data_IF_601964341745
#
_entry.id   IF_601964341745
#
_cell.length_a   1.000
_cell.length_b   1.000
_cell.length_c   1.000
_cell.angle_alpha   90.00
_cell.angle_beta   90.00
_cell.angle_gamma   90.00
#
_symmetry.space_group_name_H-M   'P 1'
#
loop_
_entity.id
_entity.type
_entity.pdbx_description
1 polymer ?
#
# COMPACT_ATOMS: atom_id res chain seq x y z
N UNK A 1 -49.81 -2.55 15.98
CA UNK A 1 -48.23 -2.37 16.17
C UNK A 1 -47.34 -3.43 15.40
N UNK A 2 -47.74 -4.59 14.95
CA UNK A 2 -46.69 -5.38 13.89
C UNK A 2 -46.81 -4.97 12.30
N UNK A 3 -47.19 -3.84 11.54
CA UNK A 3 -46.67 -3.37 10.52
C UNK A 3 -45.73 -1.99 10.72
N UNK A 4 -46.47 -1.92 11.63
CA UNK A 4 -45.08 -0.54 12.07
C UNK A 4 -43.56 -0.73 12.42
N UNK A 5 -43.53 -2.23 13.33
CA UNK A 5 -42.03 -3.14 13.58
C UNK A 5 -41.73 -3.47 12.52
N UNK A 6 -42.05 -3.96 11.58
CA UNK A 6 -42.34 -4.50 9.91
C UNK A 6 -41.08 -3.83 8.99
N UNK A 7 -41.74 -2.52 9.40
CA UNK A 7 -41.75 -1.02 8.20
C UNK A 7 -40.17 -0.93 8.47
N UNK A 8 -39.86 -0.55 10.04
CA UNK A 8 -38.66 -0.15 11.08
C UNK A 8 -37.77 -1.19 10.22
N UNK A 9 -38.06 -2.26 10.82
CA UNK A 9 -37.11 -3.80 10.36
C UNK A 9 -36.20 -3.51 8.91
N UNK A 10 -37.15 -3.32 8.20
CA UNK A 10 -36.99 -2.99 6.62
C UNK A 10 -36.28 -2.14 6.79
N UNK A 11 -36.40 -0.70 6.63
CA UNK A 11 -35.33 0.85 6.90
C UNK A 11 -33.94 0.52 7.13
N UNK A 12 -33.99 -0.27 8.61
CA UNK A 12 -32.54 -0.37 9.14
C UNK A 12 -31.79 -1.38 8.32
N UNK A 13 -32.50 -2.41 7.94
CA UNK A 13 -31.80 -3.61 6.69
C UNK A 13 -31.30 -2.53 5.62
N UNK A 14 -32.37 -2.05 5.17
CA UNK A 14 -31.67 -0.72 3.94
C UNK A 14 -30.76 -0.20 4.90
N UNK A 15 -30.35 0.24 5.45
CA UNK A 15 -29.10 1.13 6.27
C UNK A 15 -27.88 0.12 5.86
N UNK A 16 -28.47 -1.45 6.53
CA UNK A 16 -26.70 -2.24 7.06
C UNK A 16 -26.39 -2.71 5.30
N UNK A 17 -27.79 -2.29 4.30
CA UNK A 17 -27.47 -2.92 2.97
C UNK A 17 -26.43 -2.00 2.46
N UNK A 18 -26.27 -0.61 2.82
CA UNK A 18 -25.76 0.75 2.28
C UNK A 18 -24.55 0.96 2.94
N UNK A 19 -24.51 0.16 4.11
CA UNK A 19 -22.66 0.65 5.15
C UNK A 19 -21.78 -0.78 4.44
N UNK A 20 -22.76 -2.26 4.09
CA UNK A 20 -22.09 -3.26 3.48
C UNK A 20 -21.59 -2.94 2.38
N UNK A 21 -22.09 -2.04 1.47
CA UNK A 21 -22.06 -1.47 -0.10
C UNK A 21 -20.49 -0.45 0.33
N UNK A 22 -20.63 0.26 1.08
CA UNK A 22 -19.70 1.02 1.51
C UNK A 22 -18.30 0.39 2.05
N UNK A 23 -18.85 -0.56 2.74
CA UNK A 23 -17.48 -1.69 3.55
C UNK A 23 -16.87 -2.57 2.40
N UNK A 24 -18.29 -2.73 1.31
CA UNK A 24 -16.93 -3.78 0.35
C UNK A 24 -16.19 -2.93 -0.45
N UNK A 25 -17.06 -1.62 -1.48
CA UNK A 25 -16.09 -0.63 -2.38
C UNK A 25 -14.38 -0.08 -1.49
N UNK A 26 -14.58 -0.29 -0.39
CA UNK A 26 -13.22 -0.34 0.80
C UNK A 26 -12.55 -0.75 0.70
N UNK A 27 -12.98 -2.23 0.94
CA UNK A 27 -12.40 -3.49 1.16
C UNK A 27 -11.50 -3.68 -0.34
N UNK A 28 -12.42 -3.20 -1.26
CA UNK A 28 -11.64 -3.77 -2.55
C UNK A 28 -10.83 -2.99 -3.03
N UNK A 29 -10.99 -1.65 -2.38
CA UNK A 29 -10.21 -0.42 -2.78
C UNK A 29 -8.61 -0.68 -1.90
N UNK A 30 -8.76 -1.18 -0.97
CA UNK A 30 -7.91 -1.38 0.18
C UNK A 30 -6.93 -2.38 -0.28
N UNK A 31 -7.71 -3.24 -0.86
CA UNK A 31 -6.69 -4.96 -1.43
C UNK A 31 -6.39 -5.00 -2.75
N UNK A 32 -7.27 -4.25 -4.11
CA UNK A 32 -6.78 -4.15 -5.13
C UNK A 32 -5.36 -3.12 -5.20
N UNK A 33 -5.58 -1.93 -4.86
CA UNK A 33 -4.94 -0.57 -4.88
C UNK A 33 -4.44 -0.25 -3.62
N UNK A 34 -3.83 -1.29 -2.88
CA UNK A 34 -2.83 -0.81 -1.52
C UNK A 34 -1.81 0.55 -2.02
N UNK A 35 -1.21 0.66 -2.98
CA UNK A 35 -0.17 1.67 -3.14
C UNK A 35 -0.18 2.30 -4.38
N UNK A 36 -1.37 2.32 -4.95
CA UNK A 36 -1.80 3.52 -5.70
C UNK A 36 -2.70 4.81 -5.84
N UNK A 37 -2.51 5.59 -5.73
CA UNK A 37 -3.69 6.82 -5.83
C UNK A 37 -4.54 6.97 -6.79
N UNK A 38 -5.73 8.06 -6.53
CA UNK A 38 -7.06 7.52 -7.54
C UNK A 38 -6.10 8.02 -8.80
N UNK A 39 -5.37 8.84 -8.88
CA UNK A 39 -4.62 9.52 -10.29
C UNK A 39 -3.89 8.50 -11.08
N UNK A 40 -3.67 7.19 -10.30
CA UNK A 40 -2.52 5.70 -10.98
C UNK A 40 -3.38 4.37 -10.81
N UNK A 41 -4.60 4.62 -10.44
CA UNK A 41 -5.43 3.86 -10.48
C UNK A 41 -4.83 2.82 -11.19
N UNK A 42 -4.76 3.02 -12.80
CA UNK A 42 -4.73 2.20 -14.02
C UNK A 42 -3.38 1.73 -14.60
N UNK A 43 -2.80 2.81 -14.03
CA UNK A 43 -1.15 2.58 -14.01
C UNK A 43 -0.95 1.26 -13.02
N UNK A 44 -1.42 1.08 -11.75
CA UNK A 44 -1.28 0.21 -11.28
C UNK A 44 -1.44 -1.31 -11.72
N UNK A 45 -2.51 -1.42 -12.87
CA UNK A 45 -3.23 -3.05 -13.46
C UNK A 45 -1.54 -3.18 -14.32
N UNK A 46 -1.56 -4.32 -14.06
CA UNK A 46 -0.22 -4.87 -14.63
C UNK A 46 1.41 -4.31 -14.46
N UNK A 47 1.20 -3.80 -12.69
CA UNK A 47 2.24 -3.49 -12.42
C UNK A 47 3.21 -4.40 -11.74
N UNK A 48 2.44 -5.33 -11.52
CA UNK A 48 2.80 -6.43 -10.00
C UNK A 48 3.13 -7.63 -11.05
N UNK A 49 4.54 -8.41 -10.15
CA UNK A 49 4.44 -10.19 -11.02
C UNK A 49 3.29 -10.67 -10.63
N UNK A 50 2.67 -11.32 -11.43
CA UNK A 50 1.85 -12.59 -11.28
C UNK A 50 2.58 -13.75 -10.66
N UNK A 51 2.44 -13.90 -9.21
CA UNK A 51 2.80 -14.79 -8.53
C UNK A 51 1.90 -15.63 -8.09
N UNK A 52 1.56 -16.87 -7.80
CA UNK A 52 0.78 -17.74 -7.18
C UNK A 52 1.15 -18.65 -5.74
N UNK A 53 0.78 -18.61 -4.71
CA UNK A 53 1.02 -19.10 -3.76
C UNK A 53 -0.34 -20.22 -3.07
N UNK A 54 0.37 -21.28 -3.47
CA UNK A 54 -0.99 -22.30 -3.28
C UNK A 54 -0.79 -23.20 -1.58
N UNK A 55 0.61 -22.81 -1.39
CA UNK A 55 0.79 -23.77 0.31
C UNK A 55 0.53 -22.81 1.28
N UNK A 56 -0.35 -23.48 2.06
CA UNK A 56 -0.25 -22.63 3.06
C UNK A 56 0.81 -22.71 4.24
N UNK A 57 0.81 -21.02 4.75
CA UNK A 57 1.57 -20.83 5.17
C UNK A 57 3.14 -20.31 4.78
N UNK A 58 3.37 -20.35 3.67
CA UNK A 58 4.76 -20.03 2.77
C UNK A 58 5.32 -19.16 2.97
N UNK A 59 4.28 -17.83 2.69
CA UNK A 59 4.22 -16.87 2.33
C UNK A 59 5.18 -15.86 3.27
N UNK A 60 4.42 -16.66 5.32
CA UNK A 60 4.80 -16.23 6.33
C UNK A 60 5.66 -16.12 6.30
N UNK A 61 6.46 -18.14 5.98
CA UNK A 61 7.52 -18.77 6.37
C UNK A 61 8.84 -17.91 5.54
N UNK A 62 8.58 -17.32 4.15
CA UNK A 62 9.39 -17.02 3.78
C UNK A 62 9.53 -15.79 4.22
N UNK A 63 8.88 -14.58 4.51
CA UNK A 63 8.76 -13.22 4.72
C UNK A 63 9.56 -13.25 6.13
N UNK A 64 9.63 -14.38 7.26
CA UNK A 64 10.13 -14.46 8.37
C UNK A 64 11.87 -14.78 8.36
N UNK A 65 11.52 -15.42 6.96
CA UNK A 65 13.22 -16.30 6.59
C UNK A 65 14.05 -15.00 5.63
N UNK A 66 13.49 -13.71 5.34
CA UNK A 66 13.67 -13.01 4.68
C UNK A 66 14.55 -12.09 5.67
N UNK A 67 15.04 -10.77 5.37
CA UNK A 67 15.02 -9.25 6.29
C UNK A 67 14.14 -8.27 5.92
N UNK A 68 12.98 -9.50 6.30
CA UNK A 68 11.15 -8.74 6.14
C UNK A 68 11.05 -8.29 7.95
N UNK A 69 10.90 -6.83 7.95
CA UNK A 69 10.78 -6.74 9.84
C UNK A 69 9.01 -7.52 10.07
N UNK A 70 9.42 -7.52 11.80
CA UNK A 70 8.11 -8.26 12.02
C UNK A 70 6.76 -7.36 11.89
N UNK A 71 6.83 -6.08 12.01
CA UNK A 71 5.80 -5.13 11.33
C UNK A 71 5.05 -5.88 10.43
N UNK A 72 5.71 -5.86 9.09
CA UNK A 72 5.03 -6.32 7.80
C UNK A 72 4.34 -7.39 7.92
N UNK A 73 4.86 -8.40 8.65
CA UNK A 73 4.14 -9.68 8.44
C UNK A 73 3.04 -9.79 9.19
N UNK A 74 2.72 -9.28 10.87
CA UNK A 74 1.87 -8.70 11.17
C UNK A 74 0.72 -8.00 10.87
N UNK A 75 1.11 -7.15 9.66
CA UNK A 75 0.28 -6.36 9.11
C UNK A 75 -0.22 -6.98 7.83
N UNK A 76 0.44 -7.99 7.55
CA UNK A 76 -0.34 -9.00 6.64
C UNK A 76 -1.68 -10.01 6.59
N UNK A 77 -1.02 -10.55 8.34
CA UNK A 77 -1.62 -10.96 8.91
C UNK A 77 -3.11 -10.84 8.78
N UNK A 78 -2.71 -9.41 10.10
CA UNK A 78 -3.87 -8.70 11.05
C UNK A 78 -4.93 -8.40 9.94
N UNK A 79 -4.44 -7.51 8.77
CA UNK A 79 -4.95 -6.88 7.68
C UNK A 79 -5.59 -7.91 6.82
N UNK A 80 -5.18 -8.72 6.49
CA UNK A 80 -6.46 -9.81 5.79
C UNK A 80 -7.56 -9.87 7.14
N UNK A 81 -6.95 -10.55 7.87
CA UNK A 81 -8.25 -11.03 9.16
C UNK A 81 -8.96 -9.85 9.10
N UNK A 82 -8.89 -8.55 9.89
CA UNK A 82 -9.60 -7.64 10.11
C UNK A 82 -10.35 -7.04 9.64
N UNK A 83 -9.92 -6.75 7.96
CA UNK A 83 -10.54 -6.58 6.74
C UNK A 83 -12.10 -7.47 6.76
N UNK A 84 -11.97 -8.55 7.24
CA UNK A 84 -12.74 -9.44 6.54
C UNK A 84 -14.03 -9.76 8.55
N UNK A 85 -13.62 -9.27 8.93
CA UNK A 85 -15.14 -9.08 10.63
C UNK A 85 -16.02 -8.04 10.28
N UNK A 86 -15.86 -6.93 9.20
CA UNK A 86 -17.60 -6.41 8.86
C UNK A 86 -17.97 -7.32 8.21
N UNK A 87 -17.32 -8.32 6.86
CA UNK A 87 -18.19 -8.97 6.18
C UNK A 87 -18.97 -10.20 6.68
N UNK A 88 -18.26 -10.67 7.84
CA UNK A 88 -18.88 -11.64 8.68
C UNK A 88 -20.08 -11.16 10.43
N UNK A 89 -19.78 -9.77 10.20
CA UNK A 89 -20.79 -9.07 11.27
C UNK A 89 -21.85 -8.49 10.26
N UNK A 90 -21.56 -7.74 9.17
CA UNK A 90 -23.04 -7.51 8.24
C UNK A 90 -23.38 -8.34 7.76
N UNK A 91 -23.09 -9.36 7.04
CA UNK A 91 -23.42 -10.29 5.52
C UNK A 91 -24.62 -10.90 6.22
N UNK A 92 -24.29 -11.59 7.39
CA UNK A 92 -25.68 -12.58 8.52
C UNK A 92 -26.77 -11.42 8.71
N UNK A 93 -27.14 -10.51 8.85
CA UNK A 93 -28.46 -9.32 8.87
C UNK A 93 -28.43 -8.94 7.56
N UNK A 94 -27.88 -8.72 6.77
CA UNK A 94 -28.82 -8.35 5.44
C UNK A 94 -28.82 -9.19 4.49
N UNK A 95 -28.09 -10.89 4.61
CA UNK A 95 -29.02 -12.15 4.26
C UNK A 95 -29.60 -13.18 4.85
N UNK A 96 -29.82 -13.10 5.92
CA UNK A 96 -30.37 -13.94 7.02
C UNK A 96 -29.48 -15.37 7.03
N UNK A 97 -28.17 -15.60 6.16
CA UNK A 97 -27.81 -16.26 6.30
C UNK A 97 -26.68 -16.89 7.77
N UNK A 98 -27.25 -18.39 8.01
CA UNK A 98 -26.52 -18.58 9.01
C UNK A 98 -24.75 -19.51 8.67
N UNK A 99 -24.33 -19.29 9.64
CA UNK A 99 -22.67 -19.83 9.68
C UNK A 99 -22.51 -20.09 8.54
N UNK A 100 -22.83 -21.36 8.26
CA UNK A 100 -22.05 -22.23 6.98
C UNK A 100 -22.44 -21.48 5.54
N UNK A 101 -23.32 -21.05 5.54
CA UNK A 101 -23.88 -19.39 4.38
C UNK A 101 -22.35 -18.48 4.13
N UNK A 102 -22.59 -18.19 5.50
CA UNK A 102 -22.15 -16.61 5.83
C UNK A 102 -20.39 -17.36 5.30
N UNK A 103 -19.43 -18.58 6.03
CA UNK A 103 -18.40 -18.83 5.28
C UNK A 103 -18.20 -19.34 3.91
N UNK A 104 -19.16 -19.62 3.52
CA UNK A 104 -19.24 -19.93 1.92
C UNK A 104 -19.35 -18.86 1.10
N UNK A 105 -20.28 -17.77 1.38
CA UNK A 105 -20.18 -16.57 1.01
C UNK A 105 -18.45 -15.85 1.05
N UNK A 106 -17.83 -15.92 2.42
CA UNK A 106 -16.60 -14.96 2.21
C UNK A 106 -15.39 -15.66 1.45
N UNK A 107 -15.80 -17.61 1.06
CA UNK A 107 -14.82 -17.99 0.73
C UNK A 107 -15.20 -17.70 -1.18
N UNK A 108 -15.94 -17.58 -1.48
CA UNK A 108 -16.35 -17.20 -2.68
C UNK A 108 -16.09 -15.91 -2.91
N UNK A 109 -16.39 -14.53 -2.18
CA UNK A 109 -15.99 -13.24 -2.06
C UNK A 109 -14.49 -12.94 -2.11
N UNK A 110 -13.84 -13.95 -1.18
CA UNK A 110 -11.92 -13.88 -1.27
C UNK A 110 -11.41 -14.53 -2.59
N UNK A 111 -11.73 -15.91 -2.70
CA UNK A 111 -11.25 -16.18 -4.07
C UNK A 111 -11.93 -15.46 -5.29
N UNK A 112 -12.81 -14.32 -5.34
CA UNK A 112 -12.84 -13.68 -6.66
C UNK A 112 -12.20 -12.29 -6.64
N UNK A 113 -11.80 -12.13 -5.12
CA UNK A 113 -10.33 -11.12 -5.03
C UNK A 113 -9.24 -11.84 -5.32
N UNK A 114 -9.30 -12.93 -5.12
CA UNK A 114 -7.78 -13.63 -5.80
C UNK A 114 -7.94 -13.72 -6.92
N UNK A 115 -8.38 -14.22 -7.52
CA UNK A 115 -8.41 -15.03 -9.40
C UNK A 115 -8.45 -12.65 -9.58
N UNK A 116 -9.39 -12.01 -9.49
CA UNK A 116 -9.17 -10.60 -9.83
C UNK A 116 -7.35 -9.49 -9.28
N UNK A 117 -7.32 -10.46 -8.29
CA UNK A 117 -6.03 -10.04 -8.81
C UNK A 117 -5.05 -10.00 -9.41
N UNK A 118 -4.71 -12.14 -9.67
CA UNK A 118 -4.15 -12.38 -10.57
C UNK A 118 -4.59 -12.26 -12.09
N UNK A 119 -5.85 -11.56 -12.61
CA UNK A 119 -5.79 -11.46 -14.01
C UNK A 119 -5.48 -10.30 -14.01
N UNK A 120 -5.14 -9.07 -13.37
CA UNK A 120 -5.00 -7.63 -13.50
C UNK A 120 -3.96 -7.20 -13.35
N UNK A 121 -3.15 -8.19 -12.54
CA UNK A 121 -1.83 -8.33 -11.87
C UNK A 121 -1.74 -7.01 -10.86
N UNK A 122 -2.21 -7.23 -10.06
CA UNK A 122 -2.32 -5.82 -9.12
C UNK A 122 -2.45 -6.43 -7.32
N UNK A 123 -1.04 -7.80 -7.48
CA UNK A 123 -0.73 -7.83 -6.05
C UNK A 123 -0.50 -9.57 -6.25
N UNK A 124 0.20 -10.58 -5.89
CA UNK A 124 0.08 -12.23 -5.35
C UNK A 124 -0.48 -12.53 -4.53
N UNK A 125 -1.22 -13.61 -5.81
CA UNK A 125 -2.13 -13.99 -5.08
C UNK A 125 -2.03 -15.40 -3.86
N UNK A 126 -2.37 -15.30 -3.11
CA UNK A 126 -1.93 -16.25 -1.77
C UNK A 126 -2.97 -17.06 -1.08
N UNK A 127 -2.73 -18.41 -0.78
CA UNK A 127 -3.59 -19.06 -0.38
C UNK A 127 -4.03 -18.06 1.23
N UNK A 128 -2.92 -17.73 1.96
CA UNK A 128 -2.79 -17.30 3.23
C UNK A 128 -3.82 -16.29 3.49
N UNK A 129 -4.14 -15.65 2.06
CA UNK A 129 -4.44 -14.37 2.26
C UNK A 129 -6.62 -14.88 2.53
N UNK A 130 -6.69 -15.79 1.35
CA UNK A 130 -7.80 -16.64 1.80
C UNK A 130 -8.13 -16.85 3.42
N UNK A 131 -7.40 -17.56 3.75
CA UNK A 131 -7.23 -18.16 5.18
C UNK A 131 -7.73 -17.14 6.19
N UNK A 132 -6.94 -16.37 6.33
CA UNK A 132 -6.99 -15.17 6.96
C UNK A 132 -8.23 -14.83 6.64
N UNK A 133 -8.31 -14.22 5.63
CA UNK A 133 -9.86 -13.52 5.21
C UNK A 133 -11.17 -14.44 5.52
N UNK A 134 -11.41 -15.44 5.63
CA UNK A 134 -12.50 -16.44 5.99
C UNK A 134 -12.21 -16.26 7.36
N UNK A 135 -11.45 -16.41 8.43
CA UNK A 135 -10.89 -16.40 9.74
C UNK A 135 -11.75 -15.40 10.01
N UNK A 136 -11.28 -14.25 9.51
CA UNK A 136 -11.88 -12.82 10.03
C UNK A 136 -13.16 -12.84 9.84
N UNK A 137 -14.07 -13.69 8.50
CA UNK A 137 -15.51 -13.31 8.29
C UNK A 137 -16.32 -14.81 9.35
N UNK A 138 -15.08 -15.80 9.64
CA UNK A 138 -15.83 -15.98 11.03
C UNK A 138 -15.67 -15.57 12.27
N UNK A 139 -14.66 -15.14 12.73
CA UNK A 139 -15.26 -14.37 14.06
C UNK A 139 -16.05 -13.11 14.07
N UNK A 140 -16.37 -12.38 12.86
CA UNK A 140 -16.93 -11.55 12.96
C UNK A 140 -19.01 -12.15 12.89
N UNK A 141 -19.29 -12.80 12.24
CA UNK A 141 -20.01 -13.81 12.60
C UNK A 141 -20.35 -13.90 13.77
N UNK A 142 -18.84 -14.93 14.47
CA UNK A 142 -19.51 -15.31 15.89
C UNK A 142 -20.10 -14.16 16.92
N UNK A 143 -19.30 -12.89 16.85
CA UNK A 143 -19.56 -11.72 17.42
C UNK A 143 -20.73 -11.10 17.23
N UNK A 144 -21.46 -11.31 15.96
CA UNK A 144 -22.69 -10.96 15.33
C UNK A 144 -23.77 -11.74 15.72
N UNK A 145 -23.81 -13.18 16.07
CA UNK A 145 -24.70 -14.48 16.41
C UNK A 145 -24.33 -14.07 17.84
N UNK A 146 -22.99 -14.01 18.60
CA UNK A 146 -23.30 -13.31 20.65
C UNK A 146 -23.83 -12.44 20.64
N UNK A 147 -24.17 -10.95 20.25
CA UNK A 147 -24.59 -9.96 20.48
C UNK A 147 -26.12 -10.44 20.11
N UNK A 148 -26.27 -10.56 19.03
CA UNK A 148 -28.04 -11.19 18.51
C UNK A 148 -28.40 -12.19 19.65
N UNK A 149 -27.72 -12.65 20.28
CA UNK A 149 -28.67 -13.44 21.47
C UNK A 149 -28.98 -12.79 22.47
N UNK A 150 -28.44 -11.47 22.74
CA UNK A 150 -28.70 -10.81 23.71
C UNK A 150 -30.06 -9.96 23.88
N UNK A 151 -30.00 -9.86 22.97
CA UNK A 151 -31.48 -8.83 22.64
C UNK A 151 -32.73 -9.77 22.48
N UNK A 152 -33.57 -9.01 23.22
CA UNK A 152 -35.33 -9.99 22.99
C UNK A 152 -35.75 -9.40 21.95
N UNK A 153 -35.56 -8.55 21.09
CA UNK A 153 -36.22 -8.36 20.11
C UNK A 153 -35.05 -8.00 19.06
N UNK A 154 -35.56 -8.74 18.25
CA UNK A 154 -34.79 -8.13 16.62
C UNK A 154 -34.43 -6.98 16.32
N UNK A 155 -35.54 -5.87 16.21
CA UNK A 155 -35.40 -4.27 15.74
C UNK A 155 -34.75 -3.66 16.86
N UNK A 156 -34.56 -4.04 18.09
CA UNK A 156 -33.54 -3.66 19.12
C UNK A 156 -31.82 -4.16 18.60
N UNK A 157 -31.51 -5.48 18.28
CA UNK A 157 -30.24 -5.55 17.91
C UNK A 157 -30.41 -4.63 16.61
N UNK A 158 -31.07 -4.89 15.65
CA UNK A 158 -30.86 -3.94 14.48
C UNK A 158 -30.45 -2.59 14.75
N UNK A 159 -31.31 -2.10 15.80
CA UNK A 159 -30.82 -0.33 15.99
C UNK A 159 -29.03 -0.37 16.54
N UNK A 160 -28.95 -1.14 17.11
CA UNK A 160 -27.75 -0.89 17.87
C UNK A 160 -26.69 -1.28 16.96
N UNK A 161 -26.76 -2.03 15.77
CA UNK A 161 -26.10 -2.75 15.43
C UNK A 161 -25.77 -1.61 14.11
N UNK A 162 -26.72 -0.91 13.70
CA UNK A 162 -26.76 0.54 13.03
C UNK A 162 -26.04 1.27 13.72
N UNK A 163 -26.48 1.78 14.73
CA UNK A 163 -25.74 2.64 15.25
C UNK A 163 -23.98 2.63 15.80
N UNK A 164 -23.52 1.17 15.85
CA UNK A 164 -22.44 0.63 16.14
C UNK A 164 -21.42 1.06 14.61
N UNK A 165 -22.67 0.55 13.36
CA UNK A 165 -21.74 0.77 12.36
C UNK A 165 -21.97 2.05 11.55
N UNK A 166 -22.82 2.82 12.13
CA UNK A 166 -22.92 4.08 11.75
C UNK A 166 -21.15 5.05 12.46
N UNK A 167 -21.56 4.64 13.74
CA UNK A 167 -19.90 5.36 14.36
C UNK A 167 -19.19 4.75 14.10
N UNK A 168 -18.60 3.36 13.63
CA UNK A 168 -17.26 3.08 13.37
C UNK A 168 -17.17 3.63 11.77
N UNK A 169 -18.03 3.41 11.23
CA UNK A 169 -17.65 4.64 9.97
C UNK A 169 -17.34 5.53 9.49
N UNK A 170 -17.89 6.70 10.55
CA UNK A 170 -17.95 7.64 10.58
C UNK A 170 -16.76 8.14 11.34
N UNK A 171 -15.77 6.71 12.01
CA UNK A 171 -14.78 7.23 12.78
C UNK A 171 -13.58 7.00 11.99
N UNK A 172 -13.52 5.57 11.12
CA UNK A 172 -12.54 5.02 10.00
C UNK A 172 -12.68 6.37 8.90
N UNK A 173 -13.71 6.80 8.39
CA UNK A 173 -14.02 7.92 7.31
C UNK A 173 -13.24 9.35 7.94
N UNK A 174 -13.70 9.51 9.21
CA UNK A 174 -13.10 10.91 9.85
C UNK A 174 -11.27 10.53 9.48
N UNK A 175 -10.63 9.66 10.24
CA UNK A 175 -9.41 10.10 10.14
C UNK A 175 -8.78 9.23 8.79
N UNK A 176 -9.54 8.75 8.24
CA UNK A 176 -8.89 8.56 6.69
C UNK A 176 -9.20 9.76 5.95
N UNK A 177 -10.13 10.69 6.50
CA UNK A 177 -9.95 12.12 5.88
C UNK A 177 -8.81 13.51 6.26
N UNK A 178 -8.68 12.69 8.13
CA UNK A 178 -7.19 13.53 8.39
C UNK A 178 -5.87 12.59 7.90
N UNK A 179 -5.78 11.46 7.79
CA UNK A 179 -4.58 11.48 7.77
C UNK A 179 -4.05 10.46 6.52
N UNK A 180 -5.31 10.03 6.13
CA UNK A 180 -4.86 9.15 4.12
C UNK A 180 -5.72 9.89 3.53
N UNK A 181 -5.35 11.28 3.13
CA UNK A 181 -6.10 12.11 2.38
C UNK A 181 -5.70 11.63 0.87
N UNK A 182 -4.63 11.11 0.28
CA UNK A 182 -4.19 10.18 -0.86
C UNK A 182 -5.49 9.46 -1.46
N UNK A 183 -6.00 8.70 -0.80
CA UNK A 183 -7.30 8.32 -1.05
C UNK A 183 -8.36 8.98 -1.36
N UNK A 184 -8.92 10.32 -1.36
CA UNK A 184 -9.74 11.24 -2.18
C UNK A 184 -8.78 12.23 -2.97
N UNK A 185 -8.06 12.22 -3.39
CA UNK A 185 -7.62 13.22 -4.19
C UNK A 185 -7.37 14.28 -3.69
N UNK A 186 -7.17 14.74 -2.35
CA UNK A 186 -6.78 15.62 -1.88
C UNK A 186 -5.53 15.87 -1.02
N UNK A 187 -4.69 14.87 -1.25
CA UNK A 187 -3.41 15.07 -0.49
C UNK A 187 -2.00 14.87 -0.83
N UNK A 188 -1.03 15.78 -1.11
CA UNK A 188 0.64 15.35 -0.87
C UNK A 188 0.62 15.04 0.26
N UNK A 189 1.38 14.24 0.47
CA UNK A 189 2.30 13.92 1.97
C UNK A 189 3.30 15.11 1.58
N UNK A 190 3.42 15.55 2.93
CA UNK A 190 4.12 16.70 3.50
C UNK A 190 6.50 15.86 3.19
N UNK A 191 6.70 15.92 2.63
CA UNK A 191 8.02 15.60 2.18
C UNK A 191 8.57 16.54 3.38
N UNK A 192 8.81 15.62 4.43
CA UNK A 192 10.37 16.60 5.24
C UNK A 192 11.48 16.39 5.07
N UNK A 193 12.21 17.52 4.67
CA UNK A 193 14.02 17.71 3.87
C UNK A 193 14.41 17.97 5.17
N UNK A 194 15.43 17.20 5.37
CA UNK A 194 16.56 17.75 6.84
C UNK A 194 17.59 18.38 5.44
N UNK A 195 18.40 19.29 5.99
CA UNK A 195 19.31 20.04 5.30
C UNK A 195 18.30 20.34 3.81
N UNK A 196 17.53 21.06 4.10
CA UNK A 196 16.86 21.55 3.02
C UNK A 196 17.96 22.52 1.56
N UNK A 197 19.11 23.61 2.75
CA UNK A 197 19.89 24.25 2.11
C UNK A 197 20.52 23.78 0.98
N UNK A 198 21.16 22.35 1.34
CA UNK A 198 21.47 21.62 0.23
C UNK A 198 21.08 21.19 -1.09
N UNK A 199 19.72 21.10 -1.06
CA UNK A 199 18.57 20.83 -2.05
C UNK A 199 18.43 22.28 -2.68
N UNK A 200 18.35 23.41 -2.53
CA UNK A 200 17.59 24.62 -3.10
C UNK A 200 18.28 24.91 -4.37
N UNK A 201 19.39 24.30 -4.56
CA UNK A 201 20.54 24.38 -6.19
C UNK A 201 19.71 23.58 -6.88
N UNK A 202 18.77 22.86 -6.60
CA UNK A 202 18.49 21.39 -8.13
C UNK A 202 16.86 21.21 -7.37
N UNK A 203 16.30 21.43 -6.41
CA UNK A 203 14.91 21.63 -6.40
C UNK A 203 13.66 21.55 -7.51
N UNK A 204 14.16 23.01 -8.01
CA UNK A 204 13.36 23.63 -9.20
C UNK A 204 13.89 23.08 -10.59
N UNK A 205 15.08 22.61 -10.30
CA UNK A 205 15.68 21.83 -11.58
C UNK A 205 15.39 20.74 -12.14
N UNK A 206 14.98 20.77 -12.82
CA UNK A 206 14.56 18.74 -13.90
C UNK A 206 15.88 18.23 -14.34
N UNK A 207 16.54 16.84 -13.69
CA UNK A 207 17.33 16.44 -13.87
C UNK A 207 17.48 15.99 -15.20
N UNK A 208 18.91 16.10 -15.49
CA UNK A 208 19.06 15.78 -16.83
C UNK A 208 18.84 14.57 -17.29
N UNK A 209 18.76 13.20 -16.60
CA UNK A 209 18.83 11.74 -16.55
C UNK A 209 18.33 11.72 -15.01
N UNK A 210 17.60 10.54 -15.25
CA UNK A 210 17.54 9.93 -13.80
C UNK A 210 17.22 8.15 -14.07
N UNK A 211 17.57 7.44 -13.34
CA UNK A 211 18.12 6.09 -13.49
C UNK A 211 18.20 5.45 -12.26
N UNK A 212 18.67 3.84 -12.65
CA UNK A 212 19.39 2.92 -11.41
C UNK A 212 20.96 2.97 -11.44
N UNK A 213 21.32 3.17 -10.53
CA UNK A 213 22.95 3.01 -10.46
C UNK A 213 23.48 1.34 -11.32
N UNK A 214 24.49 1.63 -12.05
CA UNK A 214 24.90 -0.02 -12.66
C UNK A 214 26.57 0.31 -12.11
N UNK A 215 27.13 0.81 -12.50
CA UNK A 215 28.71 0.86 -12.04
C UNK A 215 29.13 2.64 -12.33
N UNK A 216 30.12 2.67 -11.37
CA UNK A 216 31.34 3.46 -11.70
C UNK A 216 32.63 2.86 -11.75
N UNK A 217 33.28 2.98 -12.77
CA UNK A 217 34.67 3.32 -13.28
C UNK A 217 35.50 3.79 -13.76
N UNK A 218 36.22 4.20 -13.57
CA UNK A 218 37.02 5.58 -13.91
C UNK A 218 36.54 6.28 -14.25
N UNK A 219 36.38 6.95 -13.04
CA UNK A 219 35.39 8.11 -13.16
C UNK A 219 33.94 8.27 -14.48
N UNK A 220 34.00 7.55 -14.40
CA UNK A 220 32.83 6.80 -16.09
C UNK A 220 31.79 6.13 -14.95
N UNK A 221 30.40 6.75 -14.96
CA UNK A 221 29.75 6.35 -14.06
C UNK A 221 28.32 6.26 -14.95
N UNK A 222 27.74 4.99 -14.80
CA UNK A 222 27.32 4.10 -15.73
C UNK A 222 25.23 4.15 -15.06
N UNK A 223 24.16 4.47 -15.71
CA UNK A 223 23.01 4.75 -15.20
C UNK A 223 22.67 3.79 -16.16
N UNK A 224 21.26 2.89 -15.57
CA UNK A 224 20.16 2.52 -16.48
C UNK A 224 19.18 3.68 -16.34
N UNK A 225 18.74 4.53 -17.25
CA UNK A 225 17.49 5.15 -17.30
C UNK A 225 16.24 4.11 -17.04
N UNK A 226 15.40 5.00 -16.23
CA UNK A 226 14.83 4.96 -15.48
C UNK A 226 12.92 4.85 -17.16
N UNK A 227 12.56 3.35 -17.40
CA UNK A 227 11.95 3.16 -18.58
C UNK A 227 10.31 3.32 -17.88
N UNK A 228 9.53 3.97 -18.90
CA UNK A 228 8.35 4.52 -19.18
C UNK A 228 7.23 3.70 -19.02
N UNK A 229 7.70 2.33 -19.53
CA UNK A 229 7.03 1.41 -20.05
C UNK A 229 7.61 0.25 -20.02
N UNK A 230 7.08 -1.00 -19.65
CA UNK A 230 7.80 -2.57 -19.43
C UNK A 230 8.34 -3.03 -21.09
N UNK A 231 7.77 -2.12 -21.98
CA UNK A 231 7.94 -2.85 -23.00
C UNK A 231 9.70 -2.12 -23.50
N UNK A 232 9.86 -1.34 -22.90
CA UNK A 232 10.87 0.09 -23.45
C UNK A 232 12.45 -0.88 -23.18
N UNK A 233 13.07 -0.83 -24.10
CA UNK A 233 14.59 -1.56 -24.44
C UNK A 233 15.71 -0.56 -23.20
N UNK A 234 16.18 -0.95 -22.06
CA UNK A 234 16.54 -0.40 -21.19
C UNK A 234 18.00 -0.15 -21.68
N UNK A 235 18.26 0.92 -21.29
CA UNK A 235 19.40 2.11 -21.51
C UNK A 235 20.39 2.30 -21.05
N UNK A 236 21.52 1.92 -21.27
CA UNK A 236 22.71 2.11 -20.23
C UNK A 236 22.92 3.84 -20.65
N UNK A 237 23.24 4.77 -19.82
CA UNK A 237 23.75 5.56 -20.30
C UNK A 237 24.98 5.87 -19.66
N UNK A 238 25.89 6.74 -19.92
CA UNK A 238 26.75 7.10 -19.20
C UNK A 238 27.70 8.01 -19.00
N UNK A 239 27.78 8.75 -18.08
CA UNK A 239 28.16 9.95 -17.29
C UNK A 239 29.83 10.46 -16.88
N UNK A 240 30.29 11.82 -17.16
CA UNK A 240 31.52 11.73 -16.98
C UNK A 240 31.59 12.51 -15.28
N UNK A 241 32.13 12.29 -14.01
CA UNK A 241 32.22 12.88 -13.20
C UNK A 241 33.68 13.59 -13.06
N UNK A 242 33.76 14.83 -12.62
CA UNK A 242 34.44 15.81 -12.44
C UNK A 242 34.74 15.93 -11.32
N UNK A 243 35.92 16.36 -10.74
CA UNK A 243 36.28 16.76 -9.84
C UNK A 243 35.57 18.08 -8.92
N UNK A 244 34.90 19.18 -9.72
CA UNK A 244 33.84 19.86 -9.72
C UNK A 244 32.23 19.55 -9.91
N UNK A 245 32.43 18.38 -9.83
CA UNK A 245 30.80 17.59 -9.35
C UNK A 245 30.42 17.76 -8.01
N UNK A 246 29.74 18.16 -7.58
CA UNK A 246 29.03 18.00 -6.75
C UNK A 246 27.97 16.72 -5.84
N UNK A 247 28.69 15.56 -5.12
CA UNK A 247 27.81 14.50 -5.02
C UNK A 247 26.87 14.68 -3.87
N UNK A 248 25.68 14.10 -3.63
CA UNK A 248 24.97 14.08 -2.48
C UNK A 248 24.22 12.61 -2.54
N UNK A 249 23.96 12.11 -1.53
CA UNK A 249 23.34 11.16 -0.88
C UNK A 249 22.08 11.58 -0.55
N UNK A 250 20.60 11.22 -0.90
CA UNK A 250 19.75 11.14 -0.22
C UNK A 250 19.50 10.26 0.74
N UNK A 251 19.25 9.98 2.08
CA UNK A 251 18.51 8.95 2.69
C UNK A 251 17.23 9.17 2.52
N UNK A 252 16.27 8.56 1.79
CA UNK A 252 14.90 8.47 1.89
C UNK A 252 13.71 7.52 2.78
N UNK A 253 13.44 7.71 3.60
CA UNK A 253 12.36 6.77 4.31
C UNK A 253 10.99 7.45 4.30
N UNK A 254 10.12 6.06 3.57
CA UNK A 254 8.92 6.42 3.83
C UNK A 254 8.19 5.85 5.07
N UNK A 255 7.23 6.82 5.68
CA UNK A 255 6.16 6.28 7.00
C UNK A 255 5.42 5.90 6.42
N UNK A 256 5.05 4.47 6.86
CA UNK A 256 3.81 3.59 6.67
C UNK A 256 2.87 3.52 7.77
N UNK A 257 1.29 3.65 7.51
CA UNK A 257 0.49 3.34 8.37
C UNK A 257 -0.63 2.67 7.73
N UNK A 258 -0.75 1.15 7.56
CA UNK A 258 -1.39 0.13 6.67
C UNK A 258 -1.03 0.18 5.56
N UNK A 259 0.02 0.21 5.10
CA UNK A 259 0.74 0.27 3.80
C UNK A 259 0.33 1.48 2.83
N UNK A 260 -0.36 2.30 3.50
CA UNK A 260 -0.78 3.85 3.01
C UNK A 260 1.05 4.57 3.12
N UNK A 261 1.26 5.54 2.59
CA UNK A 261 2.54 6.72 2.92
C UNK A 261 1.64 7.85 3.50
N UNK A 262 2.28 7.78 4.54
CA UNK A 262 1.83 8.70 5.52
C UNK A 262 2.80 9.82 5.75
N UNK A 263 3.93 10.01 5.58
CA UNK A 263 4.71 10.75 5.62
C UNK A 263 6.20 10.20 4.52
N UNK A 264 7.32 11.20 4.15
CA UNK A 264 8.42 10.54 3.26
C UNK A 264 9.17 11.81 4.34
N UNK A 265 10.50 11.26 4.14
CA UNK A 265 11.48 12.03 5.43
C UNK A 265 12.98 11.95 4.32
N UNK A 266 13.20 12.87 4.34
CA UNK A 266 14.78 13.03 2.94
C UNK A 266 15.51 13.60 3.96
N UNK A 267 16.29 12.90 3.83
CA UNK A 267 17.93 13.82 4.83
C UNK A 267 18.78 13.78 3.49
N UNK A 268 19.48 14.90 3.57
CA UNK A 268 20.64 14.72 2.10
C UNK A 268 21.59 15.61 3.16
N UNK A 269 22.99 14.79 2.27
CA UNK A 269 23.90 14.86 3.02
C UNK A 269 24.96 14.19 1.83
N UNK A 270 25.84 15.84 1.67
CA UNK A 270 27.40 15.98 0.48
C UNK A 270 28.58 15.21 0.98
N UNK A 271 29.01 14.55 -0.38
CA UNK A 271 29.68 13.43 -0.57
C UNK A 271 31.15 14.05 -0.63
N UNK A 272 32.19 13.50 -0.20
CA UNK A 272 33.92 14.17 -0.54
C UNK A 272 34.08 13.35 -2.35
N UNK A 273 34.31 14.19 -3.30
CA UNK A 273 34.70 13.51 -4.41
C UNK A 273 35.47 12.42 -4.26
N UNK A 274 36.74 12.47 -3.84
CA UNK A 274 37.69 10.69 -3.32
C UNK A 274 36.89 10.15 -2.67
N UNK A 275 35.92 9.95 -1.54
CA UNK A 275 35.21 9.20 -0.85
C UNK A 275 34.37 8.58 -1.57
N UNK A 276 33.73 9.10 -2.60
CA UNK A 276 32.89 8.75 -3.81
C UNK A 276 33.49 7.67 -4.80
N UNK A 277 34.56 8.64 -5.47
CA UNK A 277 35.39 6.97 -6.69
C UNK A 277 36.45 6.49 -6.06
N UNK A 278 36.78 6.55 -4.72
CA UNK A 278 37.21 5.16 -4.23
C UNK A 278 36.45 4.01 -3.76
N UNK A 279 34.92 4.69 -3.07
CA UNK A 279 33.61 3.57 -2.95
C UNK A 279 34.15 2.77 -1.84
N UNK A 280 34.80 3.39 -0.65
CA UNK A 280 35.57 2.61 0.42
C UNK A 280 34.27 2.58 1.27
N UNK A 281 33.79 4.62 1.61
CA UNK A 281 32.98 4.44 2.31
C UNK A 281 31.60 4.19 2.00
N UNK A 282 31.25 4.57 0.83
CA UNK A 282 29.66 4.20 0.21
C UNK A 282 29.74 3.30 -0.82
N UNK A 283 28.91 2.28 -0.68
CA UNK A 283 28.98 0.88 -1.91
C UNK A 283 27.28 1.36 -2.33
N UNK A 284 27.88 1.49 -3.52
CA UNK A 284 26.24 1.65 -4.64
C UNK A 284 25.97 0.40 -5.53
N UNK A 285 24.60 0.24 -5.46
CA UNK A 285 24.32 -1.19 -6.12
C UNK A 285 23.30 -0.64 -7.10
N UNK A 286 22.45 -1.51 -8.12
CA UNK A 286 21.29 -1.00 -8.93
C UNK A 286 20.00 -1.04 -7.79
N UNK A 287 20.17 -1.04 -6.83
CA UNK A 287 19.01 -0.84 -5.89
C UNK A 287 18.76 0.89 -5.51
N UNK A 288 20.14 1.29 -5.45
CA UNK A 288 20.20 2.93 -5.73
C UNK A 288 19.50 3.73 -7.03
N UNK A 289 18.62 4.69 -6.91
CA UNK A 289 18.24 5.83 -7.70
C UNK A 289 18.91 6.90 -7.63
N UNK A 290 19.40 7.51 -8.93
CA UNK A 290 20.62 8.16 -9.44
C UNK A 290 19.43 9.42 -10.22
N UNK A 291 19.61 10.52 -9.64
CA UNK A 291 19.40 11.72 -10.51
C UNK A 291 20.80 12.69 -11.33
N UNK A 292 20.82 13.51 -12.10
CA UNK A 292 22.52 13.65 -12.76
C UNK A 292 21.53 15.20 -13.30
N UNK A 293 22.01 16.20 -12.95
CA UNK A 293 22.68 17.33 -13.79
C UNK A 293 23.65 17.13 -14.81
N UNK A 294 23.86 17.02 -15.22
CA UNK A 294 25.20 17.24 -16.86
C UNK A 294 24.66 18.31 -17.46
N UNK A 295 25.84 19.04 -18.58
CA UNK A 295 25.77 19.67 -19.35
C UNK A 295 25.84 19.04 -20.73
N UNK A 296 25.65 19.52 -21.90
CA UNK A 296 25.47 19.01 -23.03
C UNK A 296 26.54 17.90 -23.37
N UNK A 297 28.20 17.64 -22.74
CA UNK A 297 29.25 16.63 -23.39
C UNK A 297 28.88 15.86 -22.12
N UNK A 298 27.92 15.45 -21.33
CA UNK A 298 27.27 14.61 -20.28
C UNK A 298 28.44 14.79 -19.04
N UNK A 299 29.41 15.89 -18.84
CA UNK A 299 29.97 15.92 -17.77
C UNK A 299 28.95 16.80 -16.30
N UNK A 300 29.18 15.74 -15.67
CA UNK A 300 27.90 15.64 -14.36
C UNK A 300 28.55 17.09 -13.08
N UNK A 301 27.50 17.92 -12.96
CA UNK A 301 27.48 19.09 -12.37
C UNK A 301 26.95 18.92 -10.99
N UNK A 302 26.06 18.14 -10.71
CA UNK A 302 25.25 17.56 -9.64
C UNK A 302 24.78 16.27 -9.85
N UNK A 303 25.02 15.40 -8.76
CA UNK A 303 24.50 14.36 -8.79
C UNK A 303 23.78 13.76 -7.13
N UNK A 304 22.63 13.30 -6.98
CA UNK A 304 21.98 12.85 -5.82
C UNK A 304 22.10 10.96 -6.96
N UNK A 305 22.05 10.76 -5.24
CA UNK A 305 21.96 8.92 -5.04
C UNK A 305 21.34 8.82 -3.97
N UNK A 306 20.05 7.87 -4.30
CA UNK A 306 18.79 7.61 -3.64
C UNK A 306 19.33 6.20 -2.53
N UNK A 307 19.47 6.60 -1.34
CA UNK A 307 19.89 5.48 -0.51
C UNK A 307 18.41 5.21 0.75
N UNK A 308 17.35 4.12 0.45
CA UNK A 308 16.61 3.94 0.71
C UNK A 308 16.73 3.17 2.41
N UNK A 309 16.38 3.99 3.04
CA UNK A 309 16.66 3.35 4.77
C UNK A 309 14.85 3.18 5.24
N UNK A 310 15.54 2.07 5.80
CA UNK A 310 14.27 1.34 6.71
C UNK A 310 13.63 1.90 7.91
#
# INVERSE_FOLDING_TARGET
>A
MDNQNKNHEKILRGCQWVFFIIYVIFLLRITFFKQATLNNLFSAVGASERTINIIPFKSIYDMAGSNTSIGRIIENVLGNLVLFIPFGILFPIISNKKRKGVLCAAIIFSLLIEITQFLFALGSTDIDDLIFNVLGAYIGYFVSDKISKQFKSYTHFLIVMTLITAILGASVFGYLLVYQTDLFILYKYDINIENSELVEIFIDTPATATGRYVELDNCILKVEKSVKSANDIREIETFKITEDCEIFICYDRMEYFFSAIIGEYQKYEKIDYNDFISQTKYKFDRNNNVRIWSDDEKNIKFIVITEWVE
#
